data_IF_560793036231
#
_entry.id   IF_560793036231
#
_cell.length_a   1.000
_cell.length_b   1.000
_cell.length_c   1.000
_cell.angle_alpha   90.00
_cell.angle_beta   90.00
_cell.angle_gamma   90.00
#
_symmetry.space_group_name_H-M   'P 1'
#
loop_
_entity.id
_entity.type
_entity.pdbx_description
1 polymer ?
#
# COMPACT_ATOMS: atom_id res chain seq x y z
N UNK A 1 -24.87 -18.67 3.16
CA UNK A 1 -23.84 -18.72 1.67
C UNK A 1 -23.22 -17.47 2.29
N UNK A 2 -21.60 -18.38 1.72
CA UNK A 2 -20.68 -17.14 1.94
C UNK A 2 -21.00 -15.40 1.02
N UNK A 3 -20.28 -14.52 1.65
CA UNK A 3 -21.08 -13.21 1.02
C UNK A 3 -20.58 -13.41 -0.53
N UNK A 4 -21.35 -12.41 -1.67
CA UNK A 4 -21.01 -12.62 -3.01
C UNK A 4 -19.52 -11.55 -2.42
N UNK A 5 -18.34 -11.99 -3.41
CA UNK A 5 -17.06 -11.83 -3.48
C UNK A 5 -17.32 -10.03 -4.32
N UNK A 6 -16.98 -9.31 -4.27
CA UNK A 6 -17.13 -7.66 -4.81
C UNK A 6 -15.76 -7.10 -4.65
N UNK A 7 -15.47 -5.93 -5.42
CA UNK A 7 -14.35 -5.02 -4.86
C UNK A 7 -14.81 -4.28 -3.58
N UNK A 8 -13.72 -4.18 -3.16
CA UNK A 8 -13.29 -3.76 -1.81
C UNK A 8 -13.93 -4.85 -0.76
N UNK A 9 -14.19 -5.98 -0.70
CA UNK A 9 -14.06 -7.33 0.36
C UNK A 9 -12.33 -7.02 0.86
N UNK A 10 -12.78 -7.79 1.83
CA UNK A 10 -11.15 -8.24 2.83
C UNK A 10 -11.36 -9.71 2.70
N UNK A 11 -10.09 -10.84 2.31
CA UNK A 11 -10.00 -12.05 2.31
C UNK A 11 -9.06 -12.17 3.42
N UNK A 12 -9.86 -12.87 4.41
CA UNK A 12 -8.78 -13.51 5.59
C UNK A 12 -8.36 -14.92 5.39
N UNK A 13 -7.26 -15.32 5.21
CA UNK A 13 -6.73 -16.40 5.50
C UNK A 13 -7.39 -17.23 6.23
N UNK A 14 -7.74 -18.40 6.06
CA UNK A 14 -8.23 -19.44 6.98
C UNK A 14 -6.77 -20.14 7.91
N UNK A 15 -6.80 -20.29 8.99
CA UNK A 15 -5.64 -21.28 10.12
C UNK A 15 -5.24 -22.70 8.45
N UNK A 16 -5.67 -23.31 8.25
CA UNK A 16 -5.65 -24.27 7.21
C UNK A 16 -4.41 -23.82 6.03
N UNK A 17 -4.62 -23.10 5.68
CA UNK A 17 -3.91 -22.22 4.55
C UNK A 17 -2.21 -22.59 5.13
N UNK A 18 -1.96 -22.98 6.60
CA UNK A 18 -1.01 -22.84 6.94
C UNK A 18 0.26 -22.98 6.45
N UNK A 19 0.17 -24.15 5.32
CA UNK A 19 1.39 -24.59 4.68
C UNK A 19 1.19 -23.88 3.49
N UNK A 20 0.75 -22.96 3.02
CA UNK A 20 0.48 -21.82 1.96
C UNK A 20 1.80 -20.56 1.89
N UNK A 21 2.92 -20.54 1.81
CA UNK A 21 3.66 -19.53 1.73
C UNK A 21 3.51 -18.20 1.36
N UNK A 22 2.42 -17.95 0.32
CA UNK A 22 2.23 -16.88 -0.55
C UNK A 22 0.60 -16.19 0.28
N UNK A 23 -0.18 -17.23 1.17
CA UNK A 23 -1.64 -16.33 1.38
C UNK A 23 -1.50 -17.10 2.84
N UNK A 24 -0.33 -17.84 3.63
CA UNK A 24 -1.11 -18.24 5.26
C UNK A 24 -1.05 -16.55 5.73
N UNK A 25 -2.07 -16.94 6.60
CA UNK A 25 -2.16 -15.56 7.68
C UNK A 25 -2.14 -13.94 7.06
N UNK A 26 -2.28 -13.88 5.95
CA UNK A 26 -3.11 -12.98 4.80
C UNK A 26 -4.20 -12.42 5.36
N UNK A 27 -4.33 -11.05 4.98
CA UNK A 27 -5.53 -10.27 4.27
C UNK A 27 -5.39 -9.60 3.11
N UNK A 28 -6.12 -10.27 2.81
CA UNK A 28 -6.34 -9.93 1.06
C UNK A 28 -7.05 -8.84 0.44
N UNK A 29 -6.85 -7.42 0.22
CA UNK A 29 -8.22 -6.73 -0.29
C UNK A 29 -8.21 -7.01 -1.57
N UNK A 30 -9.84 -7.06 -2.57
CA UNK A 30 -9.88 -6.91 -3.68
C UNK A 30 -10.31 -5.65 -4.41
N UNK A 31 -9.10 -5.62 -5.08
CA UNK A 31 -9.31 -4.10 -5.79
C UNK A 31 -10.17 -4.13 -7.20
N UNK A 32 -9.95 -5.48 -7.65
CA UNK A 32 -10.94 -5.72 -8.50
C UNK A 32 -11.48 -7.35 -8.57
N UNK A 33 -12.76 -7.27 -9.17
CA UNK A 33 -13.72 -8.24 -9.26
C UNK A 33 -14.58 -8.31 -10.59
N UNK A 34 -14.43 -9.61 -11.67
CA UNK A 34 -15.07 -9.64 -13.07
C UNK A 34 -15.40 -11.09 -12.46
N UNK A 35 -16.34 -11.36 -13.05
CA UNK A 35 -16.80 -12.87 -13.42
C UNK A 35 -16.13 -13.56 -14.60
N UNK A 36 -15.98 -12.95 -15.75
CA UNK A 36 -15.10 -13.11 -16.77
C UNK A 36 -13.43 -13.05 -16.38
N UNK A 37 -13.23 -12.00 -15.98
CA UNK A 37 -12.16 -11.69 -15.97
C UNK A 37 -10.72 -11.90 -14.70
N UNK A 38 -11.34 -12.48 -13.80
CA UNK A 38 -11.48 -12.67 -12.49
C UNK A 38 -11.25 -11.77 -11.65
N UNK A 39 -10.12 -12.03 -10.04
CA UNK A 39 -10.03 -11.09 -9.32
C UNK A 39 -8.24 -10.82 -9.16
N UNK A 40 -8.54 -9.42 -8.74
CA UNK A 40 -7.08 -8.64 -8.53
C UNK A 40 -7.05 -8.38 -6.89
N UNK A 41 -6.31 -8.92 -5.93
CA UNK A 41 -6.24 -8.26 -4.73
C UNK A 41 -5.10 -7.57 -4.75
N UNK A 42 -4.52 -7.33 -3.40
CA UNK A 42 -3.29 -6.79 -2.39
C UNK A 42 -3.42 -7.41 -0.81
N UNK A 43 -1.92 -8.09 -0.80
CA UNK A 43 -1.82 -8.37 0.48
C UNK A 43 -2.01 -7.36 1.03
N UNK A 44 -2.39 -6.93 2.38
CA UNK A 44 -2.37 -5.87 3.53
C UNK A 44 -1.10 -5.65 4.12
N UNK A 45 -1.17 -6.89 4.63
CA UNK A 45 -0.09 -7.58 6.40
C UNK A 45 0.76 -7.75 5.87
N UNK A 46 1.67 -8.02 4.94
CA UNK A 46 3.38 -8.16 4.40
C UNK A 46 4.38 -7.01 4.45
N UNK A 47 4.44 -6.62 5.09
CA UNK A 47 5.62 -5.38 5.20
C UNK A 47 6.68 -5.94 4.57
N UNK A 48 7.50 -5.22 3.95
CA UNK A 48 8.59 -5.64 3.09
C UNK A 48 9.81 -5.08 3.97
N UNK A 49 9.65 -4.21 4.97
CA UNK A 49 10.42 -4.14 5.77
C UNK A 49 12.22 -3.52 5.44
N UNK A 50 13.12 -3.77 5.84
CA UNK A 50 14.23 -3.65 5.06
C UNK A 50 14.37 -3.82 3.76
N UNK A 51 13.24 -4.79 2.81
CA UNK A 51 13.48 -5.00 1.70
C UNK A 51 13.17 -3.75 0.83
N UNK A 52 13.06 -3.08 1.30
CA UNK A 52 12.37 -1.49 0.64
C UNK A 52 13.61 -0.50 -0.09
N UNK A 53 14.99 -0.88 0.73
CA UNK A 53 16.02 -0.76 0.14
C UNK A 53 16.40 -1.18 -1.64
N UNK A 54 15.51 -2.42 -2.01
CA UNK A 54 15.78 -2.56 -3.11
C UNK A 54 15.11 -1.77 -4.45
N UNK A 55 13.99 -0.29 -4.12
CA UNK A 55 13.41 0.66 -4.60
C UNK A 55 14.75 1.78 -4.47
N UNK A 56 14.93 2.26 -5.75
CA UNK A 56 15.25 3.56 -5.78
C UNK A 56 14.87 4.32 -5.11
N UNK A 57 16.25 5.03 -4.21
CA UNK A 57 15.85 6.13 -3.78
C UNK A 57 14.98 7.66 -3.79
N UNK A 58 15.09 7.66 -5.30
CA UNK A 58 14.20 8.72 -6.21
C UNK A 58 12.61 8.43 -5.73
N UNK A 59 12.92 7.29 -6.69
CA UNK A 59 11.61 6.84 -6.16
C UNK A 59 10.48 6.99 -4.48
N UNK A 60 10.90 6.52 -3.98
CA UNK A 60 10.59 6.48 -2.18
C UNK A 60 10.65 7.94 -1.87
N UNK A 61 11.44 8.83 -2.69
CA UNK A 61 11.69 10.57 -1.58
C UNK A 61 10.29 11.27 -2.12
N UNK A 62 10.14 10.73 -3.57
CA UNK A 62 8.54 11.45 -3.86
C UNK A 62 7.68 10.99 -3.25
N UNK A 63 7.51 9.45 -2.79
CA UNK A 63 6.15 9.31 -2.30
C UNK A 63 6.23 9.51 -0.59
N UNK A 64 7.57 10.88 0.37
CA UNK A 64 7.70 10.68 1.26
C UNK A 64 6.98 11.95 1.38
N UNK A 65 7.91 12.46 0.58
CA UNK A 65 7.73 14.26 0.51
C UNK A 65 6.08 14.43 0.14
N UNK A 66 5.21 13.28 -0.38
CA UNK A 66 3.84 13.71 -0.74
C UNK A 66 2.92 13.53 0.73
N UNK A 67 3.54 12.47 2.20
CA UNK A 67 2.99 12.64 2.88
C UNK A 67 2.86 13.97 3.80
N UNK A 68 1.78 14.55 3.83
CA UNK A 68 1.91 15.90 5.01
C UNK A 68 2.56 15.32 6.07
N UNK A 69 3.40 15.79 6.54
CA UNK A 69 3.87 15.49 8.37
C UNK A 69 2.86 15.39 8.61
N UNK A 70 2.70 13.91 9.32
CA UNK A 70 1.27 13.90 10.32
C UNK A 70 1.74 13.32 11.46
N UNK A 71 2.96 14.03 11.58
CA UNK A 71 3.89 14.50 13.43
C UNK A 71 3.02 15.55 13.80
N UNK A 72 2.68 15.77 14.02
CA UNK A 72 1.58 17.26 14.65
C UNK A 72 2.75 17.54 15.88
N UNK A 73 4.21 17.82 15.30
CA UNK A 73 4.63 18.43 16.25
C UNK A 73 5.42 20.16 14.93
N UNK A 74 5.08 20.50 15.66
CA UNK A 74 5.48 22.16 14.47
C UNK A 74 6.80 22.16 14.82
N UNK A 75 7.38 22.25 13.58
CA UNK A 75 8.62 22.08 12.47
C UNK A 75 9.89 23.23 13.63
N UNK A 76 9.27 24.45 13.87
CA UNK A 76 9.92 25.46 14.91
C UNK A 76 10.34 25.02 16.38
N UNK A 77 9.92 23.85 16.96
CA UNK A 77 10.41 23.44 18.23
C UNK A 77 11.87 22.59 18.66
N UNK A 78 11.91 21.77 17.02
CA UNK A 78 13.44 20.94 17.59
C UNK A 78 14.28 21.28 16.30
N UNK A 79 15.33 21.92 16.35
CA UNK A 79 16.12 22.08 14.93
C UNK A 79 16.98 20.92 14.32
N UNK A 80 16.29 19.50 15.14
CA UNK A 80 17.20 18.50 14.71
C UNK A 80 16.27 17.92 13.42
N UNK A 81 16.75 17.73 12.22
CA UNK A 81 16.14 16.82 11.26
C UNK A 81 16.30 15.73 11.19
N UNK A 82 14.64 14.80 10.90
CA UNK A 82 14.57 13.26 11.88
C UNK A 82 15.86 12.37 10.84
N UNK A 83 16.57 11.83 11.59
CA UNK A 83 17.85 11.26 11.08
C UNK A 83 17.52 9.65 10.22
N UNK A 84 18.09 10.18 8.87
CA UNK A 84 17.80 9.04 7.66
C UNK A 84 17.01 7.40 7.99
N UNK A 85 17.60 7.32 9.52
CA UNK A 85 17.43 5.75 9.90
C UNK A 85 16.18 5.53 10.49
N UNK A 86 14.98 6.78 10.81
CA UNK A 86 13.66 6.89 11.36
C UNK A 86 13.12 7.47 9.70
N UNK A 87 13.12 8.03 9.00
CA UNK A 87 12.79 8.40 7.67
C UNK A 87 12.76 6.88 6.77
N UNK A 88 14.00 5.97 6.94
CA UNK A 88 13.84 4.86 6.42
C UNK A 88 13.16 3.51 7.07
N UNK A 89 12.81 3.44 8.20
CA UNK A 89 11.85 2.63 9.23
C UNK A 89 10.55 3.15 8.86
N UNK A 90 10.22 4.55 8.92
CA UNK A 90 9.18 5.11 8.74
C UNK A 90 8.72 4.36 7.15
N UNK A 91 9.07 4.39 5.95
CA UNK A 91 9.04 3.70 5.09
C UNK A 91 8.97 2.24 5.08
N UNK A 92 9.88 1.83 5.44
CA UNK A 92 9.66 0.60 5.89
C UNK A 92 8.21 -0.08 5.91
N UNK A 93 7.54 0.25 7.00
CA UNK A 93 6.27 -0.11 7.24
C UNK A 93 5.09 0.72 6.13
N UNK A 94 5.36 1.59 4.91
CA UNK A 94 4.21 2.00 4.31
C UNK A 94 4.10 0.95 2.80
N UNK A 95 5.43 0.26 2.91
CA UNK A 95 5.65 -0.56 1.51
C UNK A 95 5.02 -2.13 2.11
N UNK A 96 4.29 -3.14 1.20
CA UNK A 96 3.84 -4.55 1.61
C UNK A 96 4.29 -5.20 0.26
N UNK A 97 4.63 -6.32 0.47
CA UNK A 97 4.51 -7.30 -0.61
C UNK A 97 3.05 -7.23 -0.81
N UNK A 98 2.42 -7.01 -2.25
CA UNK A 98 0.68 -6.82 -2.48
C UNK A 98 0.28 -8.14 -3.04
N UNK A 99 1.73 -9.22 -3.06
CA UNK A 99 1.29 -10.68 -3.62
C UNK A 99 2.53 -11.26 -4.14
N UNK A 100 2.10 -12.47 -5.40
CA UNK A 100 3.47 -13.19 -5.57
C UNK A 100 3.26 -13.30 -6.91
N UNK A 101 2.75 -12.24 -7.84
CA UNK A 101 2.39 -12.02 -8.93
C UNK A 101 2.94 -10.84 -9.03
N UNK A 102 3.76 -9.94 -10.25
CA UNK A 102 3.96 -8.71 -10.75
C UNK A 102 4.70 -8.42 -9.31
N UNK A 103 5.54 -8.71 -8.69
CA UNK A 103 6.19 -8.07 -7.57
C UNK A 103 7.34 -6.81 -8.39
N UNK A 104 7.57 -6.70 -9.38
CA UNK A 104 7.89 -5.43 -10.22
C UNK A 104 7.01 -4.02 -10.61
N UNK A 105 5.50 -4.32 -10.14
CA UNK A 105 4.89 -3.32 -10.07
C UNK A 105 4.11 -2.69 -8.90
N UNK A 106 4.61 -1.52 -8.92
CA UNK A 106 3.93 -0.67 -7.07
C UNK A 106 2.66 -0.34 -7.81
N UNK A 107 1.74 -1.20 -6.94
CA UNK A 107 -0.06 -0.17 -6.33
C UNK A 107 0.11 0.95 -5.44
N UNK A 108 -0.07 1.75 -5.73
CA UNK A 108 -0.34 2.82 -4.24
C UNK A 108 -1.49 2.87 -3.90
N UNK A 109 -1.94 2.43 -2.68
CA UNK A 109 -3.76 3.01 -2.31
C UNK A 109 -3.20 4.13 -1.46
N UNK A 110 -4.95 4.99 -1.67
CA UNK A 110 -4.21 6.31 -1.09
C UNK A 110 -5.72 7.00 -0.78
N UNK A 111 -6.04 7.67 0.42
CA UNK A 111 -7.22 8.67 0.34
C UNK A 111 -7.47 10.04 0.32
N UNK A 112 -6.18 10.28 -1.32
CA UNK A 112 -5.78 11.69 -1.77
C UNK A 112 -6.83 11.79 -2.39
N UNK A 113 -8.25 12.38 -2.54
CA UNK A 113 -9.10 12.74 -3.05
C UNK A 113 -8.89 14.21 -3.77
N UNK A 114 -8.99 14.27 -5.06
CA UNK A 114 -8.63 15.57 -5.78
C UNK A 114 -7.35 16.31 -5.78
N UNK A 115 -6.61 15.87 -4.90
CA UNK A 115 -5.41 15.54 -5.02
C UNK A 115 -4.39 14.99 -6.14
N UNK A 116 -4.25 13.80 -6.07
CA UNK A 116 -3.63 12.97 -6.98
C UNK A 116 -4.81 12.91 -8.21
N UNK A 117 -4.58 13.22 -9.90
CA UNK A 117 -5.43 12.76 -10.72
C UNK A 117 -4.77 11.31 -10.74
N UNK A 118 -6.08 10.80 -12.28
CA UNK A 118 -6.33 9.50 -12.30
C UNK A 118 -5.97 7.87 -11.76
N UNK A 119 -6.18 8.42 -10.60
CA UNK A 119 -6.64 7.19 -9.43
C UNK A 119 -7.69 6.64 -9.76
N UNK A 120 -8.11 5.42 -10.00
CA UNK A 120 -9.47 4.33 -9.82
C UNK A 120 -10.14 4.43 -8.09
N UNK A 121 -10.95 5.03 -8.28
CA UNK A 121 -12.28 4.89 -7.02
C UNK A 121 -12.31 3.59 -6.90
N UNK A 122 -11.79 2.73 -5.49
CA UNK A 122 -12.36 1.21 -5.48
C UNK A 122 -13.32 1.05 -4.25
N UNK A 123 -13.27 1.92 -3.70
CA UNK A 123 -14.48 2.07 -2.72
C UNK A 123 -14.41 3.75 -2.55
N UNK A 124 -15.72 3.87 -1.62
CA UNK A 124 -15.52 5.49 -0.80
C UNK A 124 -14.37 6.06 -0.46
N UNK A 125 -13.63 7.03 -1.09
CA UNK A 125 -12.66 7.91 -0.74
C UNK A 125 -11.45 6.43 -0.67
N UNK A 126 -11.18 5.60 -0.94
CA UNK A 126 -10.18 5.01 -1.33
C UNK A 126 -9.80 4.50 -2.83
N UNK A 127 -9.01 4.73 -3.41
CA UNK A 127 -8.13 4.48 -4.75
C UNK A 127 -6.54 4.15 -4.79
N UNK A 128 -7.01 3.80 -6.06
CA UNK A 128 -5.80 2.55 -6.46
C UNK A 128 -4.96 3.80 -7.44
N UNK A 129 -3.45 3.71 -7.83
CA UNK A 129 -2.80 3.93 -8.53
C UNK A 129 -3.00 5.93 -8.74
N UNK A 130 -2.95 6.41 -9.43
CA UNK A 130 -2.89 7.80 -9.93
C UNK A 130 -1.91 8.08 -10.33
N UNK A 131 -1.89 9.34 -10.95
CA UNK A 131 -0.26 10.42 -11.49
C UNK A 131 0.12 10.84 -10.42
N UNK A 132 1.32 10.38 -9.66
CA UNK A 132 2.59 10.55 -8.84
C UNK A 132 3.41 12.07 -9.04
N UNK A 133 3.17 12.51 -10.75
CA UNK A 133 3.81 13.75 -11.28
C UNK A 133 2.81 15.00 -10.91
N UNK A 134 1.68 14.58 -10.66
CA UNK A 134 0.79 15.77 -10.51
C UNK A 134 0.90 16.03 -8.57
N UNK A 135 1.83 15.64 -8.14
CA UNK A 135 1.42 15.83 -6.80
C UNK A 135 2.68 17.04 -6.49
#
# INVERSE_FOLDING_TARGET
MPAPLETGTLLVASPDLSEDPNFNRTVVFVTHYSEESGTIGLVLNRPLGEQVKLYSADELQRLIDTVPNTTGTDPSETGEPPSEEIKSSALGRMFYQGGPVHQNTLFFLHRLDGIIKGGIEIIDGLYLGGDLDTL
#
